data_IF_097487424720
#
_entry.id   IF_097487424720
#
_cell.length_a   1.000
_cell.length_b   1.000
_cell.length_c   1.000
_cell.angle_alpha   90.00
_cell.angle_beta   90.00
_cell.angle_gamma   90.00
#
_symmetry.space_group_name_H-M   'P 1'
#
loop_
_entity.id
_entity.type
_entity.pdbx_description
1 polymer ?
#
# COMPACT_ATOMS: atom_id res chain seq x y z
N UNK A 1 -13.13 -35.62 5.37
CA UNK A 1 -13.00 -34.74 5.17
C UNK A 1 -12.57 -33.48 5.74
N UNK A 2 -11.63 -32.17 5.27
CA UNK A 2 -11.15 -31.25 5.82
C UNK A 2 -12.04 -30.44 6.02
N UNK A 3 -11.97 -29.38 7.60
CA UNK A 3 -13.00 -28.93 7.61
C UNK A 3 -12.67 -27.59 8.23
N UNK A 4 -12.84 -26.25 8.11
CA UNK A 4 -12.22 -24.83 8.45
C UNK A 4 -13.16 -24.56 9.27
N UNK A 5 -12.87 -23.91 10.09
CA UNK A 5 -13.90 -22.58 10.08
C UNK A 5 -14.12 -21.78 9.72
N UNK A 6 -14.55 -20.38 9.59
CA UNK A 6 -14.87 -19.04 9.18
C UNK A 6 -13.40 -18.29 8.98
N UNK A 7 -12.40 -18.09 10.54
CA UNK A 7 -11.42 -17.31 9.93
C UNK A 7 -10.20 -18.17 9.22
N UNK A 8 -10.07 -19.55 9.23
CA UNK A 8 -9.09 -19.97 8.79
C UNK A 8 -9.47 -19.85 7.17
N UNK A 9 -10.87 -20.08 7.16
CA UNK A 9 -11.05 -19.87 5.65
C UNK A 9 -10.78 -18.12 5.06
N UNK A 10 -11.44 -17.43 5.74
CA UNK A 10 -10.53 -16.10 5.36
C UNK A 10 -9.09 -15.96 4.89
N UNK A 11 -8.35 -16.43 6.12
CA UNK A 11 -6.87 -16.58 5.94
C UNK A 11 -6.63 -17.19 4.35
N UNK A 12 -6.82 -18.43 4.09
CA UNK A 12 -6.58 -19.51 3.05
C UNK A 12 -7.26 -18.73 1.78
N UNK A 13 -8.05 -17.56 1.56
CA UNK A 13 -8.80 -17.58 0.33
C UNK A 13 -8.41 -15.45 -0.02
N UNK A 14 -8.15 -15.05 1.29
CA UNK A 14 -8.07 -13.59 1.64
C UNK A 14 -9.25 -12.95 1.46
N UNK A 15 -10.46 -13.72 1.42
CA UNK A 15 -11.93 -12.71 1.58
C UNK A 15 -12.28 -12.75 2.91
N UNK A 16 -13.38 -11.86 3.10
CA UNK A 16 -14.08 -11.15 4.39
C UNK A 16 -15.13 -12.09 5.11
N UNK A 17 -14.71 -12.28 6.56
CA UNK A 17 -15.67 -12.97 7.41
C UNK A 17 -17.19 -12.24 6.37
N UNK A 18 -17.64 -10.99 5.83
CA UNK A 18 -19.01 -11.28 5.80
C UNK A 18 -19.31 -12.32 4.34
N UNK A 19 -17.87 -12.15 3.93
CA UNK A 19 -17.96 -13.19 2.16
C UNK A 19 -18.07 -14.71 2.59
N UNK A 20 -17.38 -14.76 3.35
CA UNK A 20 -17.19 -16.34 3.53
C UNK A 20 -18.67 -16.81 4.17
N UNK A 21 -19.36 -15.67 5.60
CA UNK A 21 -20.97 -15.63 5.90
C UNK A 21 -22.19 -16.10 5.05
N UNK A 22 -21.44 -15.41 3.75
CA UNK A 22 -22.59 -15.11 2.55
C UNK A 22 -22.60 -16.57 1.94
N UNK A 23 -21.01 -17.18 1.91
CA UNK A 23 -21.33 -18.77 1.13
C UNK A 23 -22.10 -19.40 1.88
N UNK A 24 -22.11 -19.63 2.84
CA UNK A 24 -22.71 -20.47 3.93
C UNK A 24 -24.28 -20.46 4.27
N UNK A 25 -24.67 -18.99 3.16
CA UNK A 25 -25.67 -18.75 3.35
C UNK A 25 -26.75 -19.42 2.04
N UNK A 26 -26.36 -19.60 1.11
CA UNK A 26 -26.27 -20.26 -0.44
C UNK A 26 -26.67 -21.70 0.12
N UNK A 27 -27.86 -21.95 -0.64
CA UNK A 27 -28.25 -23.68 -0.94
C UNK A 27 -27.28 -24.21 -1.30
N UNK A 28 -26.16 -23.90 -2.36
CA UNK A 28 -25.57 -25.05 -2.73
C UNK A 28 -24.45 -25.12 -1.77
N UNK A 29 -23.73 -24.67 -1.00
CA UNK A 29 -22.54 -24.86 -0.06
C UNK A 29 -23.49 -25.70 1.38
N UNK A 30 -24.68 -25.68 1.73
CA UNK A 30 -25.42 -26.78 2.95
C UNK A 30 -24.74 -27.81 2.66
N UNK A 31 -24.42 -28.82 1.80
CA UNK A 31 -23.92 -30.29 1.84
C UNK A 31 -22.50 -30.23 2.77
N UNK A 32 -21.53 -28.70 2.31
CA UNK A 32 -20.52 -28.90 2.62
C UNK A 32 -20.34 -28.40 3.95
N UNK A 33 -21.18 -28.04 4.45
CA UNK A 33 -21.09 -26.98 6.26
C UNK A 33 -21.55 -28.07 7.08
N UNK A 34 -20.60 -28.18 8.04
CA UNK A 34 -21.00 -29.09 9.27
C UNK A 34 -20.98 -27.63 10.76
N UNK A 35 -22.15 -28.37 11.03
CA UNK A 35 -22.03 -27.25 12.50
C UNK A 35 -21.07 -28.30 13.83
N UNK A 36 -20.24 -27.76 14.62
CA UNK A 36 -19.39 -28.36 15.33
C UNK A 36 -19.58 -27.39 16.95
N UNK A 37 -20.83 -27.91 17.77
CA UNK A 37 -21.31 -26.25 18.55
C UNK A 37 -21.97 -25.29 18.11
N UNK A 38 -21.27 -24.45 18.73
CA UNK A 38 -21.75 -22.77 18.27
C UNK A 38 -20.50 -22.26 16.80
N UNK A 39 -19.95 -23.18 16.33
CA UNK A 39 -18.94 -23.25 14.95
C UNK A 39 -19.45 -23.99 13.82
N UNK A 40 -19.88 -23.10 12.63
CA UNK A 40 -19.92 -23.76 11.07
C UNK A 40 -18.86 -23.84 10.67
N UNK A 41 -18.37 -24.75 9.90
CA UNK A 41 -17.26 -25.42 9.48
C UNK A 41 -18.05 -25.56 8.01
N UNK A 42 -16.39 -25.27 7.42
CA UNK A 42 -16.69 -25.41 5.49
C UNK A 42 -15.53 -26.65 5.03
N UNK A 43 -15.79 -27.55 4.16
CA UNK A 43 -15.13 -27.96 3.55
C UNK A 43 -14.50 -27.52 2.64
N UNK A 44 -12.95 -27.99 2.95
CA UNK A 44 -11.81 -27.12 2.26
C UNK A 44 -11.92 -27.11 0.62
N UNK A 45 -12.52 -28.37 0.28
CA UNK A 45 -12.08 -28.58 -1.08
C UNK A 45 -13.52 -27.67 -1.82
N UNK A 46 -14.36 -27.93 -1.57
CA UNK A 46 -15.90 -26.25 -1.79
C UNK A 46 -15.59 -25.90 -1.63
N UNK A 47 -14.89 -25.12 -0.14
CA UNK A 47 -14.21 -23.59 -0.54
C UNK A 47 -13.09 -23.24 -1.25
N UNK A 48 -12.42 -23.73 -1.51
CA UNK A 48 -11.35 -23.48 -2.94
C UNK A 48 -11.64 -24.21 -4.65
N UNK A 49 -12.88 -24.68 -4.63
CA UNK A 49 -13.70 -24.18 -5.76
C UNK A 49 -14.72 -23.79 -5.57
N UNK A 50 -15.19 -22.75 -4.97
CA UNK A 50 -15.81 -21.12 -5.35
C UNK A 50 -14.62 -20.33 -4.96
N UNK A 51 -13.32 -20.27 -3.91
CA UNK A 51 -12.86 -19.15 -4.01
C UNK A 51 -11.13 -19.36 -4.65
N UNK A 52 -9.98 -19.00 -4.62
CA UNK A 52 -8.87 -19.37 -5.23
C UNK A 52 -8.07 -19.43 -3.69
N UNK A 53 -7.24 -20.10 -3.71
CA UNK A 53 -6.44 -20.22 -2.76
C UNK A 53 -5.20 -19.29 -2.45
N UNK A 54 -5.30 -18.48 -1.71
CA UNK A 54 -4.20 -17.71 -1.63
C UNK A 54 -2.48 -18.46 -1.72
N UNK A 55 -1.92 -18.10 -2.75
CA UNK A 55 -0.63 -18.48 -2.80
C UNK A 55 -0.04 -17.29 -2.00
N UNK A 56 0.81 -17.96 -0.67
CA UNK A 56 1.54 -17.37 0.37
C UNK A 56 2.74 -17.33 -0.67
N UNK A 57 3.07 -16.09 -1.37
CA UNK A 57 4.14 -15.85 -1.97
C UNK A 57 5.32 -15.70 -0.65
N UNK A 58 5.58 -16.05 -0.46
CA UNK A 58 7.07 -16.14 0.25
C UNK A 58 7.98 -14.86 -0.30
N UNK A 59 7.48 -13.51 0.28
CA UNK A 59 7.77 -12.34 0.11
C UNK A 59 9.03 -12.90 0.44
N UNK A 60 9.95 -12.80 -0.61
CA UNK A 60 11.35 -12.79 -0.57
C UNK A 60 11.96 -11.66 0.43
N UNK A 61 12.77 -11.63 1.40
CA UNK A 61 13.14 -10.19 2.22
C UNK A 61 13.51 -8.95 1.23
N UNK A 62 12.71 -7.93 1.04
CA UNK A 62 13.32 -7.13 0.48
C UNK A 62 13.98 -6.52 1.17
N UNK A 63 15.71 -6.24 0.28
CA UNK A 63 16.20 -5.56 0.78
C UNK A 63 15.88 -3.81 1.27
N UNK A 64 16.03 -3.19 2.00
CA UNK A 64 15.50 -2.06 2.60
C UNK A 64 16.33 -1.49 1.76
N UNK A 65 16.31 -0.81 0.36
CA UNK A 65 16.86 0.48 -0.28
C UNK A 65 16.78 1.89 0.81
N UNK A 66 17.47 2.36 0.98
CA UNK A 66 17.95 3.92 1.85
C UNK A 66 16.99 4.68 1.11
N UNK A 67 15.83 5.22 0.96
CA UNK A 67 15.19 5.84 0.51
C UNK A 67 15.86 7.30 0.59
N UNK A 68 17.15 7.63 0.54
CA UNK A 68 17.55 8.88 0.54
C UNK A 68 16.21 9.95 -0.29
N UNK A 69 15.73 9.69 -1.32
CA UNK A 69 14.30 10.11 -2.36
C UNK A 69 12.96 10.81 -1.59
N UNK A 70 13.10 11.84 0.02
CA UNK A 70 12.51 12.13 0.41
C UNK A 70 12.05 13.35 -0.55
N UNK A 71 10.95 13.47 -0.94
CA UNK A 71 10.44 14.90 -1.72
C UNK A 71 10.62 16.19 -0.62
N UNK A 72 11.15 17.03 -1.52
CA UNK A 72 11.52 18.32 -0.45
C UNK A 72 10.12 18.46 -0.16
N UNK A 73 10.11 19.39 1.06
CA UNK A 73 8.87 19.96 1.63
C UNK A 73 8.77 21.11 1.07
N UNK A 74 8.05 21.44 1.50
CA UNK A 74 7.51 23.21 1.16
C UNK A 74 8.30 23.92 1.57
N UNK A 75 8.87 23.96 2.50
CA UNK A 75 9.43 24.50 3.43
C UNK A 75 10.90 25.21 2.95
N UNK A 76 11.60 23.72 2.38
CA UNK A 76 12.75 23.63 1.90
C UNK A 76 12.64 24.27 0.34
N UNK A 77 11.69 24.18 -0.43
CA UNK A 77 11.24 24.86 -1.51
C UNK A 77 11.05 26.02 -1.49
N UNK A 78 10.61 26.72 -0.21
CA UNK A 78 10.61 28.60 -0.11
C UNK A 78 12.05 28.88 0.07
N UNK A 79 12.66 28.20 0.69
CA UNK A 79 13.74 28.67 1.07
C UNK A 79 15.42 28.70 -0.10
N UNK A 80 14.71 27.66 -0.72
CA UNK A 80 15.73 27.56 -2.21
C UNK A 80 15.35 28.84 -3.06
N UNK A 81 14.37 29.05 -3.41
CA UNK A 81 13.69 30.26 -4.16
C UNK A 81 13.77 31.73 -3.35
N UNK A 82 13.74 31.87 -2.21
CA UNK A 82 14.58 32.99 -1.76
C UNK A 82 15.94 33.33 -1.83
N UNK A 83 16.71 32.12 -2.01
CA UNK A 83 18.18 32.22 -1.70
C UNK A 83 18.28 32.25 -3.64
N UNK A 84 17.66 31.97 -4.23
CA UNK A 84 17.83 31.88 -5.62
C UNK A 84 17.53 33.60 -5.60
N UNK A 85 16.03 33.85 -5.73
CA UNK A 85 15.92 35.77 -5.65
C UNK A 85 16.89 36.46 -5.22
N UNK A 86 17.78 36.10 -3.82
CA UNK A 86 18.68 36.96 -3.49
C UNK A 86 19.99 37.23 -4.27
N UNK A 87 20.24 35.73 -4.72
CA UNK A 87 21.49 35.77 -5.93
C UNK A 87 21.26 36.58 -7.08
N UNK A 88 19.99 36.50 -7.67
CA UNK A 88 19.99 37.15 -8.68
C UNK A 88 19.82 38.51 -8.69
N UNK A 89 19.12 39.02 -7.01
CA UNK A 89 19.69 40.63 -7.23
C UNK A 89 20.67 41.29 -7.06
N UNK A 90 21.84 40.26 -6.55
CA UNK A 90 22.85 41.02 -6.16
C UNK A 90 24.06 40.75 -7.33
N UNK A 91 23.47 39.51 -8.54
CA UNK A 91 23.93 39.98 -10.04
C UNK A 91 23.72 40.62 -10.86
N UNK A 92 22.53 40.93 -10.65
CA UNK A 92 22.27 42.60 -11.07
C UNK A 92 22.42 43.71 -10.98
N UNK A 93 23.34 43.75 -9.45
CA UNK A 93 23.58 45.08 -8.91
C UNK A 93 24.99 45.17 -9.13
N UNK A 94 25.84 43.88 -9.28
CA UNK A 94 27.09 43.77 -9.74
C UNK A 94 27.50 44.52 -10.78
N UNK A 95 26.45 44.10 -11.88
CA UNK A 95 26.21 44.11 -13.11
C UNK A 95 26.46 45.50 -13.40
N UNK A 96 24.89 45.98 -12.74
CA UNK A 96 25.27 47.76 -12.83
C UNK A 96 25.97 48.60 -12.32
N UNK A 97 27.25 48.03 -11.38
CA UNK A 97 28.35 48.83 -10.56
C UNK A 97 29.08 48.44 -11.76
N UNK A 98 29.26 47.61 -12.56
CA UNK A 98 30.78 47.11 -13.60
C UNK A 98 30.41 47.88 -14.44
N UNK A 99 28.83 48.13 -14.88
CA UNK A 99 28.91 48.99 -16.22
C UNK A 99 28.86 50.74 -15.97
N UNK A 100 28.95 50.80 -14.74
CA UNK A 100 28.98 52.12 -14.57
C UNK A 100 30.86 52.71 -14.21
N UNK A 101 31.31 51.49 -13.43
CA UNK A 101 32.71 51.90 -13.29
C UNK A 101 33.44 51.96 -15.23
N UNK A 102 32.58 50.87 -15.90
CA UNK A 102 33.11 51.37 -17.33
C UNK A 102 32.90 52.45 -18.45
N UNK A 103 32.00 53.11 -17.49
CA UNK A 103 31.52 55.04 -18.31
C UNK A 103 32.50 55.88 -17.71
N UNK A 104 33.47 55.80 -16.73
CA UNK A 104 34.27 56.44 -15.71
C UNK A 104 35.82 56.45 -16.37
#
# INVERSE_FOLDING_TARGET
MNYIDIKNACEKTNKSEKTIRRLFAKEESKPYIQKKGNKNLIEVNYLFSVYEAVQKENKRPTQNIDMTNKRPTNDELNDLKTKLALYEQEIRLNKSLHEQELKN
#
